data_IF_062780111667
#
_entry.id   IF_062780111667
#
_cell.length_a   1.000
_cell.length_b   1.000
_cell.length_c   1.000
_cell.angle_alpha   90.00
_cell.angle_beta   90.00
_cell.angle_gamma   90.00
#
_symmetry.space_group_name_H-M   'P 1'
#
loop_
_entity.id
_entity.type
_entity.pdbx_description
1 polymer ?
#
# COMPACT_ATOMS: atom_id res chain seq x y z
N UNK A 1 -1.14 -21.14 9.44
CA UNK A 1 -1.40 -19.50 9.67
C UNK A 1 0.20 -19.22 8.99
N UNK A 2 0.04 -18.42 7.83
CA UNK A 2 1.07 -17.64 7.27
C UNK A 2 1.53 -16.90 7.99
N UNK A 3 2.35 -16.97 9.12
CA UNK A 3 3.40 -15.99 9.80
C UNK A 3 4.35 -15.43 9.12
N UNK A 4 3.82 -14.11 7.75
CA UNK A 4 4.92 -13.29 7.53
C UNK A 4 5.83 -12.51 8.01
N UNK A 5 6.95 -13.35 8.65
CA UNK A 5 7.96 -12.50 9.22
C UNK A 5 8.76 -11.78 8.24
N UNK A 6 8.20 -10.32 9.12
CA UNK A 6 9.09 -9.10 7.85
C UNK A 6 9.02 -7.70 9.08
N UNK A 7 9.81 -7.21 9.08
CA UNK A 7 9.61 -6.07 9.89
C UNK A 7 8.90 -4.91 8.53
N UNK A 8 7.76 -4.42 8.82
CA UNK A 8 7.35 -3.25 8.52
C UNK A 8 8.29 -2.28 8.19
N UNK A 9 8.11 -1.83 6.68
CA UNK A 9 9.08 -0.81 6.18
C UNK A 9 8.69 0.14 6.51
N UNK A 10 9.84 1.30 7.53
CA UNK A 10 9.29 2.64 7.67
C UNK A 10 10.13 3.76 7.19
N UNK A 11 8.76 4.39 6.89
CA UNK A 11 7.39 4.67 7.91
C UNK A 11 6.29 4.13 6.91
N UNK A 12 5.31 3.26 7.24
CA UNK A 12 4.39 3.21 6.55
C UNK A 12 3.14 3.84 7.02
N UNK A 13 2.31 3.75 6.22
CA UNK A 13 0.94 4.69 6.53
C UNK A 13 0.13 3.65 7.21
N UNK A 14 -0.82 4.20 7.84
CA UNK A 14 -1.94 3.72 8.99
C UNK A 14 -2.52 2.58 8.40
N UNK A 15 -2.81 1.79 8.16
CA UNK A 15 -3.72 0.93 8.01
C UNK A 15 -2.88 0.08 6.86
N UNK A 16 -2.30 0.20 6.45
CA UNK A 16 -1.40 -0.94 6.09
C UNK A 16 -1.45 -2.34 6.63
N UNK A 17 -2.32 -3.49 5.54
CA UNK A 17 -2.14 -4.41 6.30
C UNK A 17 -1.10 -5.16 6.34
N UNK A 18 -0.98 -5.69 7.66
CA UNK A 18 0.49 -6.47 8.12
C UNK A 18 0.41 -8.13 7.75
N UNK A 19 0.93 -7.98 6.56
CA UNK A 19 0.62 -9.60 6.51
C UNK A 19 0.79 -9.67 4.40
N UNK A 20 0.93 -8.94 3.93
CA UNK A 20 1.49 -9.41 2.59
C UNK A 20 3.17 -9.20 2.40
N UNK A 21 3.30 -9.90 1.64
CA UNK A 21 4.86 -10.06 1.15
C UNK A 21 5.43 -9.09 0.00
N UNK A 22 4.63 -8.13 0.16
CA UNK A 22 4.86 -7.05 -1.10
C UNK A 22 4.40 -5.55 -0.24
N UNK A 23 5.26 -5.24 0.27
CA UNK A 23 5.43 -3.18 -0.05
C UNK A 23 5.60 -2.47 -1.02
N UNK A 24 4.71 -0.95 -0.87
CA UNK A 24 4.93 -0.51 -1.93
C UNK A 24 5.29 0.90 -1.49
N UNK A 25 6.21 1.40 -1.85
CA UNK A 25 7.37 3.10 -1.62
C UNK A 25 6.13 4.29 -2.34
N UNK A 26 5.09 4.40 -2.07
CA UNK A 26 4.38 5.71 -2.49
C UNK A 26 5.65 6.81 -2.88
N UNK A 27 5.65 7.13 -4.30
CA UNK A 27 6.52 8.17 -5.06
C UNK A 27 5.38 9.50 -5.35
N UNK A 28 5.75 10.46 -5.24
CA UNK A 28 5.36 11.36 -5.82
C UNK A 28 4.44 11.54 -7.32
N UNK A 29 3.48 11.79 -7.02
CA UNK A 29 2.80 11.99 -8.28
C UNK A 29 1.94 10.22 -8.81
N UNK A 30 2.39 9.39 -8.02
CA UNK A 30 1.79 8.10 -7.86
C UNK A 30 -0.02 7.89 -7.90
N UNK A 31 -0.57 7.16 -8.47
CA UNK A 31 -2.15 7.15 -8.21
C UNK A 31 -2.49 5.32 -7.86
N UNK A 32 -3.21 5.28 -7.54
CA UNK A 32 -3.76 3.88 -7.22
C UNK A 32 -3.43 3.11 -8.51
N UNK A 33 -4.20 3.68 -10.03
CA UNK A 33 -3.89 2.84 -11.04
C UNK A 33 -2.18 2.41 -11.49
N UNK A 34 -1.31 3.12 -11.36
CA UNK A 34 0.07 3.26 -11.50
C UNK A 34 0.41 2.39 -10.30
N UNK A 35 -0.13 2.72 -9.19
CA UNK A 35 0.32 1.41 -7.97
C UNK A 35 0.40 0.13 -8.15
N UNK A 36 -1.59 -0.24 -8.46
CA UNK A 36 -1.83 -1.50 -8.96
C UNK A 36 -1.26 -2.07 -9.78
N UNK A 37 -0.57 -1.42 -10.72
CA UNK A 37 0.13 -1.75 -12.28
C UNK A 37 1.89 -1.92 -11.45
N UNK A 38 2.36 -1.68 -10.40
CA UNK A 38 3.51 -1.73 -10.22
C UNK A 38 3.51 -3.18 -9.38
N UNK A 39 2.49 -3.44 -8.47
CA UNK A 39 2.12 -4.27 -7.68
C UNK A 39 1.25 -5.25 -8.91
N UNK A 40 1.34 -5.45 -9.71
CA UNK A 40 0.19 -6.08 -10.83
C UNK A 40 -0.90 -6.99 -9.67
N UNK A 41 -1.45 -5.88 -9.31
CA UNK A 41 -2.55 -6.05 -8.68
C UNK A 41 -3.69 -5.20 -8.77
N UNK A 42 -5.05 -5.16 -8.92
CA UNK A 42 -5.75 -3.58 -8.85
C UNK A 42 -6.43 -3.30 -7.76
N UNK A 43 -7.13 -1.68 -8.43
CA UNK A 43 -7.22 -0.78 -7.42
C UNK A 43 -7.50 -1.35 -6.24
N UNK A 44 -8.83 -2.27 -6.56
CA UNK A 44 -9.54 -2.92 -5.70
C UNK A 44 -8.99 -3.20 -4.57
N UNK A 45 -7.73 -4.63 -5.12
CA UNK A 45 -6.87 -4.76 -3.50
C UNK A 45 -5.77 -3.65 -3.34
N UNK A 46 -5.56 -2.88 -3.97
CA UNK A 46 -5.09 -2.07 -3.18
C UNK A 46 -5.21 -1.30 -1.77
N UNK A 47 -6.76 -1.04 -2.76
CA UNK A 47 -7.70 -0.20 -1.18
C UNK A 47 -7.90 -1.42 -0.45
N UNK A 48 -7.94 -2.81 -0.50
CA UNK A 48 -8.14 -3.55 0.77
C UNK A 48 -7.18 -3.64 1.57
N UNK A 49 -5.81 -3.75 0.81
CA UNK A 49 -4.65 -3.63 1.65
C UNK A 49 -4.36 -2.10 2.18
N UNK A 50 -4.92 -0.95 1.73
CA UNK A 50 -4.92 0.42 2.33
C UNK A 50 -6.09 0.89 2.70
N UNK A 51 -6.79 0.14 4.09
CA UNK A 51 -8.29 1.06 3.76
C UNK A 51 -8.21 2.79 3.75
N UNK A 52 -7.69 3.36 4.72
CA UNK A 52 -6.98 4.47 5.01
C UNK A 52 -6.71 5.23 3.99
N UNK A 53 -6.07 5.14 3.14
CA UNK A 53 -6.11 5.77 1.48
C UNK A 53 -7.59 6.81 1.07
N UNK A 54 -8.87 6.12 1.57
CA UNK A 54 -10.09 5.97 1.31
C UNK A 54 -10.60 6.02 0.07
N UNK A 55 -11.66 5.93 -0.48
CA UNK A 55 -12.22 6.16 -1.60
C UNK A 55 -11.55 6.99 -2.85
N UNK A 56 -11.26 8.13 -2.47
CA UNK A 56 -10.95 9.25 -3.48
C UNK A 56 -9.91 9.29 -3.65
N UNK A 57 -8.72 7.90 -2.89
CA UNK A 57 -6.72 8.03 -2.87
C UNK A 57 -6.17 8.99 -2.82
N UNK A 58 -6.35 10.12 -2.67
CA UNK A 58 -6.24 11.27 -2.44
C UNK A 58 -5.00 11.36 -0.69
N UNK A 59 -5.37 10.09 0.25
CA UNK A 59 -4.40 10.23 1.34
C UNK A 59 -3.53 9.38 1.06
N UNK A 60 -2.63 9.54 -0.29
CA UNK A 60 -1.32 8.57 -0.42
C UNK A 60 -0.12 9.45 -0.09
N UNK A 61 0.65 8.93 0.94
CA UNK A 61 1.45 9.77 1.59
C UNK A 61 2.77 9.43 0.71
N UNK A 62 3.37 10.63 0.03
CA UNK A 62 4.64 10.10 -0.84
C UNK A 62 6.02 9.84 0.25
N UNK A 63 6.69 8.92 -0.16
CA UNK A 63 7.59 8.57 0.59
C UNK A 63 7.38 7.33 2.25
N UNK A 64 5.92 7.11 1.91
CA UNK A 64 5.65 6.00 2.74
C UNK A 64 5.06 4.57 1.86
N UNK A 65 5.08 3.87 3.03
CA UNK A 65 4.77 2.28 2.11
C UNK A 65 3.51 2.05 2.63
N UNK A 66 2.72 1.24 1.64
CA UNK A 66 1.33 0.78 1.65
C UNK A 66 1.67 -0.64 1.81
#
# INVERSE_FOLDING_TARGET
AATCGTPMPTPTQPGAVSGCAVYYKVQAGDDCDTIARNLSATAVDVKAWTPTIGDQYWNLWANYYI
#
